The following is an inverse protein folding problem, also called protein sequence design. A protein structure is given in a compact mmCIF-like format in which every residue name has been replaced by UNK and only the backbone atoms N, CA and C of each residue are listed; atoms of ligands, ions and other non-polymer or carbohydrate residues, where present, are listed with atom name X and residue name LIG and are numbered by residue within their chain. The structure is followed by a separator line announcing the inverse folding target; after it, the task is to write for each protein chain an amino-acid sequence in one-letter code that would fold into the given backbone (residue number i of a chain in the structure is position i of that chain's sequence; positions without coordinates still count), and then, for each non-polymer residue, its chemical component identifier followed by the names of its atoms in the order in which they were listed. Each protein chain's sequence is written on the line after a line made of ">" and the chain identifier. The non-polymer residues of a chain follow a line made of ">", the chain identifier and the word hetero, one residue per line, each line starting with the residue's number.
data_IF_984675648540
#
_entry.id   IF_984675648540
#
_cell.length_a   1.000
_cell.length_b   1.000
_cell.length_c   1.000
_cell.angle_alpha   90.00
_cell.angle_beta   90.00
_cell.angle_gamma   90.00
#
_symmetry.space_group_name_H-M   'P 1'
#
loop_
_entity.id
_entity.type
_entity.pdbx_description
1 polymer ?
#
# COMPACT_ATOMS: atom_id res chain seq x y z
N UNK A 1 -21.03 -14.51 -2.58
CA UNK A 1 -20.09 -15.43 -1.63
C UNK A 1 -19.56 -15.10 -0.99
N UNK A 2 -18.15 -14.51 -1.37
CA UNK A 2 -16.85 -14.56 -0.60
C UNK A 2 -16.89 -13.36 0.73
N UNK A 3 -17.65 -12.28 0.45
CA UNK A 3 -17.80 -11.39 1.54
C UNK A 3 -19.01 -11.63 2.57
N UNK A 4 -20.16 -12.72 2.43
CA UNK A 4 -20.99 -12.78 3.22
C UNK A 4 -19.87 -13.82 3.87
N UNK A 5 -19.76 -14.64 3.42
CA UNK A 5 -19.13 -16.00 4.02
C UNK A 5 -17.91 -15.64 5.54
N UNK A 6 -17.25 -14.43 5.07
CA UNK A 6 -15.79 -13.81 5.76
C UNK A 6 -16.91 -12.86 6.79
N UNK A 7 -18.40 -12.42 6.47
CA UNK A 7 -19.03 -11.64 7.53
C UNK A 7 -19.31 -12.48 8.45
N UNK A 8 -20.18 -13.64 7.63
CA UNK A 8 -21.02 -14.65 9.07
C UNK A 8 -19.89 -15.68 9.65
N UNK A 9 -18.59 -15.03 9.13
CA UNK A 9 -17.12 -16.14 10.15
C UNK A 9 -17.02 -14.85 10.83
N UNK A 10 -17.12 -13.86 11.18
CA UNK A 10 -16.55 -12.83 12.13
C UNK A 10 -17.96 -12.41 13.17
N UNK A 11 -19.11 -12.66 12.70
CA UNK A 11 -20.50 -12.58 13.00
C UNK A 11 -20.78 -13.36 14.22
N UNK A 12 -20.06 -14.59 13.89
CA UNK A 12 -20.11 -15.53 14.74
C UNK A 12 -19.23 -15.50 16.03
N UNK A 13 -17.93 -14.70 16.14
CA UNK A 13 -17.01 -14.77 16.93
C UNK A 13 -17.52 -13.00 17.78
N UNK A 14 -18.21 -12.45 17.36
CA UNK A 14 -18.60 -10.91 17.58
C UNK A 14 -20.15 -11.03 18.41
N UNK A 15 -20.61 -11.69 19.28
CA UNK A 15 -22.20 -11.87 19.63
C UNK A 15 -23.36 -10.80 19.64
N UNK A 16 -22.87 -9.52 19.24
CA UNK A 16 -23.60 -7.84 19.14
C UNK A 16 -23.64 -7.14 18.09
N UNK A 17 -22.64 -7.22 16.95
CA UNK A 17 -22.01 -6.33 16.01
C UNK A 17 -22.55 -6.70 14.96
N UNK A 18 -23.63 -6.23 13.95
CA UNK A 18 -23.34 -7.11 12.67
C UNK A 18 -22.13 -6.17 11.81
N UNK A 19 -21.23 -7.74 11.35
CA UNK A 19 -19.90 -6.92 10.35
C UNK A 19 -20.90 -7.29 9.13
N UNK A 20 -20.41 -5.91 8.39
CA UNK A 20 -20.87 -5.78 6.67
C UNK A 20 -19.33 -5.44 5.84
N UNK A 21 -20.46 -6.15 4.27
CA UNK A 21 -18.48 -6.03 3.58
C UNK A 21 -18.91 -5.44 2.43
N UNK A 22 -18.21 -5.26 1.65
CA UNK A 22 -18.47 -4.75 0.28
C UNK A 22 -17.21 -5.06 -0.74
N UNK A 23 -17.61 -5.05 -1.62
CA UNK A 23 -16.47 -5.80 -2.72
C UNK A 23 -17.28 -5.02 -3.77
N UNK A 24 -16.26 -4.69 -5.22
CA UNK A 24 -16.22 -3.91 -5.97
C UNK A 24 -15.18 -4.30 -6.99
N UNK A 25 -15.45 -4.60 -8.28
CA UNK A 25 -14.61 -4.75 -9.29
C UNK A 25 -14.88 -3.87 -10.70
N UNK A 26 -13.67 -3.00 -11.07
CA UNK A 26 -13.91 -2.48 -12.42
C UNK A 26 -13.09 -3.24 -13.15
N UNK A 27 -13.68 -3.49 -14.58
CA UNK A 27 -12.89 -3.42 -15.90
C UNK A 27 -11.73 -2.21 -16.14
N UNK A 28 -10.17 -2.36 -16.12
CA UNK A 28 -9.31 -1.69 -16.23
C UNK A 28 -9.47 -1.05 -17.81
N UNK A 29 -10.18 -1.49 -18.47
CA UNK A 29 -9.97 -0.74 -19.89
C UNK A 29 -11.04 -0.05 -20.42
N UNK A 30 -12.27 -0.47 -19.71
CA UNK A 30 -13.56 -0.13 -19.93
C UNK A 30 -14.09 0.78 -19.02
N UNK A 31 -13.89 0.53 -17.76
CA UNK A 31 -14.73 1.62 -16.53
C UNK A 31 -15.91 0.76 -16.11
N UNK A 32 -16.37 -0.49 -16.86
CA UNK A 32 -17.74 -1.34 -16.40
C UNK A 32 -17.43 -1.57 -14.78
N UNK A 33 -18.49 -1.39 -14.31
CA UNK A 33 -18.19 -2.12 -12.72
C UNK A 33 -19.01 -3.63 -13.00
N UNK A 34 -18.08 -4.75 -13.14
CA UNK A 34 -18.28 -5.94 -13.48
C UNK A 34 -19.26 -6.77 -12.03
N UNK A 35 -18.23 -6.50 -11.03
CA UNK A 35 -19.07 -6.89 -10.21
C UNK A 35 -19.21 -5.84 -8.49
N UNK A 36 -20.27 -5.87 -8.14
CA UNK A 36 -20.75 -5.23 -6.77
C UNK A 36 -21.43 -5.62 -5.83
N UNK A 37 -20.66 -5.94 -4.32
CA UNK A 37 -21.73 -6.50 -3.43
C UNK A 37 -22.08 -5.03 -2.56
N UNK A 38 -22.96 -4.44 -2.06
CA UNK A 38 -22.88 -3.10 -1.22
C UNK A 38 -23.33 -4.14 0.71
N UNK A 39 -23.24 -6.00 0.76
CA UNK A 39 -22.86 -5.93 2.07
C UNK A 39 -23.43 -7.15 1.86
N UNK A 40 -23.63 -7.91 3.55
CA UNK A 40 -23.39 -9.46 3.80
C UNK A 40 -24.81 -10.10 3.24
N UNK A 41 -25.46 -9.18 3.00
CA UNK A 41 -27.02 -9.74 2.60
C UNK A 41 -27.59 -8.17 2.08
N UNK A 42 -28.88 -8.61 1.31
CA UNK A 42 -30.46 -7.20 0.76
C UNK A 42 -30.81 -8.48 1.23
N UNK A 43 -31.85 -6.84 2.45
CA UNK A 43 -33.24 -7.11 3.33
C UNK A 43 -34.00 -5.64 3.14
N UNK A 44 -34.94 -6.02 3.74
CA UNK A 44 -35.49 -4.59 4.02
C UNK A 44 -34.86 -3.80 5.26
N UNK A 45 -34.31 -4.44 6.39
CA UNK A 45 -33.29 -3.75 7.02
C UNK A 45 -31.83 -3.71 6.47
N UNK A 46 -31.28 -3.90 5.17
CA UNK A 46 -29.87 -4.13 4.98
C UNK A 46 -30.00 -3.47 3.66
N UNK A 47 -30.38 -2.15 3.52
CA UNK A 47 -30.13 -1.99 1.89
C UNK A 47 -29.09 -0.99 1.23
N UNK A 48 -28.26 -0.42 2.32
CA UNK A 48 -27.04 0.28 1.96
C UNK A 48 -25.99 -0.38 1.16
N UNK A 49 -26.16 -0.06 -0.17
CA UNK A 49 -24.56 -0.37 -1.25
C UNK A 49 -23.57 0.12 -0.64
N UNK A 50 -22.93 -0.37 0.48
CA UNK A 50 -21.70 0.38 0.99
C UNK A 50 -20.14 0.82 -0.02
N UNK A 51 -20.54 -0.06 -1.22
CA UNK A 51 -19.34 0.05 -2.17
C UNK A 51 -19.46 1.83 -2.72
N UNK A 52 -20.50 2.11 -2.90
CA UNK A 52 -20.86 3.24 -3.40
C UNK A 52 -21.00 4.38 -2.72
N UNK A 53 -21.87 4.02 -1.59
CA UNK A 53 -22.21 5.49 -0.32
C UNK A 53 -21.90 5.46 1.04
N UNK A 54 -21.20 4.72 1.26
CA UNK A 54 -20.44 4.32 2.34
C UNK A 54 -19.20 5.03 2.65
N UNK A 55 -19.09 6.45 3.31
CA UNK A 55 -17.54 7.08 3.22
C UNK A 55 -17.03 6.30 4.36
N UNK A 56 -15.99 5.27 4.24
CA UNK A 56 -15.03 4.53 4.91
C UNK A 56 -13.73 5.08 5.21
N UNK A 57 -12.69 5.01 5.98
CA UNK A 57 -11.30 5.27 6.28
C UNK A 57 -10.82 3.74 5.29
N UNK A 58 -9.86 4.61 4.34
CA UNK A 58 -8.94 3.16 3.24
C UNK A 58 -7.79 2.67 4.48
N UNK A 59 -7.55 3.49 5.45
CA UNK A 59 -6.67 3.18 5.94
C UNK A 59 -5.07 2.88 4.97
N UNK A 60 -4.18 2.23 5.07
CA UNK A 60 -3.07 1.89 4.66
C UNK A 60 -3.21 1.94 3.20
N UNK A 61 -4.41 1.24 2.47
CA UNK A 61 -4.66 1.57 1.07
C UNK A 61 -4.70 2.82 0.66
N UNK A 62 -4.46 3.85 1.16
CA UNK A 62 -4.55 5.04 1.14
C UNK A 62 -3.00 6.03 0.90
N UNK A 63 -1.80 5.36 0.99
CA UNK A 63 -0.60 5.00 0.97
C UNK A 63 0.30 5.07 -0.20
N UNK A 64 -0.22 4.86 -1.48
CA UNK A 64 0.09 4.27 -2.78
C UNK A 64 -0.33 5.72 -3.40
N UNK A 65 -1.50 6.36 -3.08
CA UNK A 65 -1.99 7.70 -3.74
C UNK A 65 -0.87 8.80 -3.62
N UNK A 66 -0.25 9.34 -2.42
CA UNK A 66 0.42 10.21 -2.18
C UNK A 66 1.88 9.76 -2.29
N UNK A 67 2.17 8.31 -2.01
CA UNK A 67 3.28 7.85 -2.96
C UNK A 67 3.90 8.08 -4.34
N UNK A 68 2.63 8.02 -5.36
CA UNK A 68 2.77 8.25 -6.48
C UNK A 68 3.01 9.88 -6.68
N UNK A 69 2.65 10.89 -5.77
CA UNK A 69 3.39 12.19 -5.95
C UNK A 69 4.25 12.40 -5.04
N UNK A 70 4.84 11.44 -4.34
CA UNK A 70 6.52 11.32 -4.09
C UNK A 70 7.25 11.10 -5.23
N UNK A 71 7.10 10.08 -5.69
CA UNK A 71 8.02 9.66 -7.10
C UNK A 71 7.54 10.57 -8.03
N UNK A 72 6.79 11.54 -8.44
CA UNK A 72 6.74 12.44 -9.40
C UNK A 72 7.51 13.67 -9.25
N UNK A 73 7.63 13.85 -8.06
CA UNK A 73 8.54 14.88 -7.55
C UNK A 73 9.90 14.89 -7.29
N UNK A 74 10.12 13.71 -8.22
CA UNK A 74 11.75 13.21 -7.80
C UNK A 74 12.00 13.35 -6.67
N UNK A 75 11.76 13.33 -5.38
CA UNK A 75 11.93 13.75 -3.80
C UNK A 75 12.39 12.38 -3.37
N UNK A 76 11.26 11.26 -3.78
CA UNK A 76 11.56 9.98 -3.54
C UNK A 76 11.27 8.66 -5.02
N UNK A 77 12.55 8.08 -4.49
CA UNK A 77 12.67 6.72 -5.84
C UNK A 77 12.30 5.81 -4.84
N UNK A 78 11.63 4.29 -5.45
CA UNK A 78 11.68 3.07 -5.11
C UNK A 78 12.95 2.42 -3.37
N UNK A 79 14.12 3.32 -4.13
CA UNK A 79 15.34 3.02 -3.70
C UNK A 79 16.17 4.10 -2.35
N UNK A 80 14.73 5.23 -2.37
CA UNK A 80 15.36 5.65 -1.21
C UNK A 80 15.10 5.51 0.07
N UNK A 81 16.19 5.65 0.99
CA UNK A 81 16.02 5.17 2.39
C UNK A 81 15.37 6.05 3.09
N UNK A 82 15.09 5.11 4.38
CA UNK A 82 14.06 5.83 5.18
C UNK A 82 14.24 5.27 6.35
N UNK A 83 14.53 6.10 7.64
CA UNK A 83 14.82 5.20 8.56
C UNK A 83 13.87 5.10 9.65
N UNK A 84 13.33 4.01 9.83
CA UNK A 84 12.17 3.60 10.40
C UNK A 84 12.26 3.30 11.97
N UNK A 85 12.13 4.44 12.97
CA UNK A 85 12.54 4.45 14.38
C UNK A 85 10.81 5.49 14.76
N UNK A 86 11.05 5.60 16.20
CA UNK A 86 10.34 6.42 17.27
C UNK A 86 10.46 7.59 16.77
N UNK A 87 9.49 8.48 16.42
CA UNK A 87 9.64 9.55 15.73
C UNK A 87 8.23 10.65 15.82
N UNK A 88 7.98 11.39 16.28
CA UNK A 88 6.99 12.64 16.81
C UNK A 88 7.09 13.54 15.59
N UNK A 89 6.03 13.64 14.62
CA UNK A 89 6.19 14.63 13.89
C UNK A 89 5.05 16.12 14.32
N UNK A 90 5.02 17.00 13.90
CA UNK A 90 4.01 18.13 14.85
C UNK A 90 3.40 18.45 13.36
N UNK A 91 2.14 18.82 13.48
CA UNK A 91 0.97 19.26 12.71
C UNK A 91 1.57 20.89 12.71
N UNK A 92 0.59 21.98 11.98
CA UNK A 92 0.95 23.07 11.31
C UNK A 92 0.15 23.68 12.49
N UNK A 93 -0.30 23.60 13.45
CA UNK A 93 -1.39 23.81 14.62
C UNK A 93 0.05 23.31 15.88
N UNK A 94 0.84 23.05 15.36
CA UNK A 94 2.04 22.52 16.93
C UNK A 94 1.63 21.39 17.54
N UNK A 95 0.28 20.56 16.90
CA UNK A 95 -0.22 19.35 18.02
C UNK A 95 0.90 17.93 17.12
N UNK A 96 1.73 17.16 18.34
CA UNK A 96 2.32 16.30 18.13
C UNK A 96 1.64 15.45 17.57
N UNK A 97 2.20 14.26 16.91
CA UNK A 97 1.48 13.37 16.42
C UNK A 97 3.11 11.95 16.64
N UNK A 98 2.73 11.20 17.38
CA UNK A 98 3.69 10.00 17.08
C UNK A 98 3.09 8.85 16.33
N UNK A 99 2.80 7.97 15.38
CA UNK A 99 2.03 7.42 14.86
C UNK A 99 3.08 5.60 15.84
N UNK A 100 2.41 4.81 15.48
CA UNK A 100 2.95 3.40 15.65
C UNK A 100 3.50 2.61 14.24
N UNK A 101 3.66 2.02 14.55
CA UNK A 101 4.24 0.58 13.47
C UNK A 101 3.41 -0.38 14.05
N UNK A 102 2.69 -1.37 13.28
CA UNK A 102 2.17 -2.68 13.60
C UNK A 102 2.44 -3.40 14.58
N UNK A 103 2.38 -3.54 15.81
CA UNK A 103 2.75 -4.24 16.73
C UNK A 103 4.33 -3.75 17.74
N UNK A 104 4.34 -2.41 17.96
CA UNK A 104 5.69 -1.52 17.77
C UNK A 104 6.62 -2.03 17.30
N UNK A 105 6.83 -2.93 16.44
CA UNK A 105 8.37 -2.99 15.67
C UNK A 105 9.00 -2.18 14.93
N UNK A 106 10.30 -1.71 14.90
CA UNK A 106 10.53 -0.63 14.24
C UNK A 106 12.37 -1.56 13.00
N UNK A 107 11.84 -1.40 12.51
CA UNK A 107 13.01 -2.00 11.10
C UNK A 107 14.15 -0.90 10.68
N UNK A 108 14.69 -0.16 11.53
CA UNK A 108 15.64 0.65 11.05
C UNK A 108 15.78 1.12 9.44
N UNK A 109 16.74 0.92 9.01
CA UNK A 109 16.93 1.54 8.06
C UNK A 109 16.50 1.08 6.89
N UNK A 110 15.19 1.16 6.31
CA UNK A 110 14.44 0.20 5.16
C UNK A 110 14.58 1.20 3.44
N UNK A 111 14.12 0.85 2.48
CA UNK A 111 14.15 1.30 1.60
C UNK A 111 12.62 1.63 1.23
N UNK A 112 12.60 2.73 0.33
CA UNK A 112 11.06 3.48 0.04
C UNK A 112 10.06 2.52 -0.28
N UNK A 113 10.54 1.05 -1.17
CA UNK A 113 9.59 -0.12 -1.34
C UNK A 113 9.37 -0.80 -0.33
N UNK A 114 10.70 -0.92 0.35
CA UNK A 114 10.25 -1.85 1.67
C UNK A 114 9.00 -1.07 2.65
N UNK A 115 9.54 0.04 3.41
CA UNK A 115 8.22 0.77 3.65
C UNK A 115 6.59 0.69 2.95
N UNK A 116 6.45 0.68 2.05
CA UNK A 116 5.08 0.56 1.08
C UNK A 116 4.63 -0.96 1.37
N UNK A 117 5.71 -2.00 0.65
CA UNK A 117 5.82 -3.23 0.86
C UNK A 117 5.02 -3.77 2.04
N UNK A 118 5.83 -3.98 3.25
CA UNK A 118 5.02 -3.72 4.63
C UNK A 118 4.21 -3.11 5.33
N UNK A 119 3.76 -1.81 4.65
CA UNK A 119 3.20 -1.29 5.17
C UNK A 119 3.40 -0.11 6.57
N UNK A 120 4.58 0.20 6.55
CA UNK A 120 5.48 0.66 8.10
C UNK A 120 4.77 2.01 7.97
N UNK A 121 4.47 1.94 9.15
CA UNK A 121 3.27 3.79 9.49
C UNK A 121 4.57 4.89 9.65
N UNK A 122 5.46 5.18 10.32
CA UNK A 122 6.11 6.17 10.33
C UNK A 122 6.93 6.27 9.26
N UNK A 123 7.78 5.19 8.66
CA UNK A 123 8.24 5.62 7.11
C UNK A 123 7.45 6.03 6.18
N UNK A 124 6.50 5.91 5.96
CA UNK A 124 5.08 6.17 5.28
C UNK A 124 4.80 7.74 5.78
N UNK A 125 4.92 8.26 7.03
CA UNK A 125 4.79 9.42 7.50
C UNK A 125 5.67 10.80 6.87
N UNK A 126 7.28 9.94 7.32
CA UNK A 126 7.94 10.33 6.49
C UNK A 126 7.86 11.08 4.85
N UNK A 127 7.38 10.00 4.19
CA UNK A 127 6.96 10.33 2.66
C UNK A 127 5.90 11.08 2.70
N UNK A 128 4.83 11.24 3.44
CA UNK A 128 4.20 12.18 3.38
C UNK A 128 4.59 13.44 3.90
N UNK A 129 5.60 13.69 4.54
CA UNK A 129 6.22 15.00 4.87
C UNK A 129 7.02 15.57 3.93
N UNK A 130 7.74 14.54 3.38
CA UNK A 130 9.27 14.93 2.28
C UNK A 130 7.98 15.35 1.03
N UNK A 131 7.13 15.06 0.77
CA UNK A 131 6.23 15.35 -0.73
C UNK A 131 5.10 16.53 -0.27
N UNK A 132 4.89 16.97 0.94
CA UNK A 132 3.98 17.54 1.36
C UNK A 132 2.71 17.45 1.54
N UNK A 133 1.81 18.47 1.94
CA UNK A 133 -0.03 17.91 1.96
C UNK A 133 -0.09 18.07 1.01
N UNK A 134 -0.14 19.45 0.27
CA UNK A 134 -0.70 20.21 -0.90
C UNK A 134 -0.18 18.74 -1.79
N UNK A 135 1.01 18.38 -2.40
CA UNK A 135 1.33 17.41 -3.50
C UNK A 135 0.33 16.24 -3.30
N UNK A 136 0.47 15.83 -2.33
CA UNK A 136 -0.13 14.61 -1.52
C UNK A 136 -1.70 14.67 -1.76
N UNK A 137 -2.49 15.49 -1.61
CA UNK A 137 -4.34 16.47 -1.08
C UNK A 137 -4.19 16.22 -3.17
N UNK A 138 -3.48 17.17 -4.08
CA UNK A 138 -3.58 17.68 -5.62
C UNK A 138 -3.82 15.45 -6.18
N UNK A 139 -2.97 14.90 -5.63
CA UNK A 139 -2.59 13.57 -6.42
C UNK A 139 -4.09 12.68 -5.97
N UNK A 140 -3.84 12.60 -4.50
CA UNK A 140 -4.99 11.96 -3.83
C UNK A 140 -6.74 12.31 -4.32
N UNK A 141 -6.75 13.62 -4.80
CA UNK A 141 -8.29 13.90 -5.10
C UNK A 141 -8.07 13.89 -6.72
N UNK A 142 -7.26 14.08 -7.52
CA UNK A 142 -7.13 13.34 -8.97
C UNK A 142 -7.40 11.66 -9.17
N UNK A 143 -6.70 10.61 -8.12
CA UNK A 143 -6.75 9.80 -8.47
C UNK A 143 -8.27 9.32 -7.74
N UNK A 144 -9.15 9.91 -6.69
CA UNK A 144 -10.32 9.44 -6.33
C UNK A 144 -11.22 10.31 -7.27
N UNK A 145 -11.16 11.01 -8.23
CA UNK A 145 -12.06 11.97 -9.03
C UNK A 145 -12.91 12.72 -8.18
N UNK A 146 -12.37 13.42 -7.15
CA UNK A 146 -12.52 14.40 -6.59
C UNK A 146 -12.15 16.28 -7.01
N UNK A 147 -13.14 16.58 -7.50
CA UNK A 147 -12.50 17.72 -8.42
C UNK A 147 -13.21 19.06 -7.73
N UNK A 148 -14.86 18.90 -7.09
CA UNK A 148 -14.69 19.86 -6.08
C UNK A 148 -13.98 20.69 -5.22
N UNK A 149 -13.83 21.77 -4.64
CA UNK A 149 -12.34 22.56 -3.93
C UNK A 149 -13.21 22.32 -2.49
N UNK A 150 -14.39 22.24 -2.40
CA UNK A 150 -14.98 22.27 -1.17
C UNK A 150 -15.19 20.99 -0.82
N UNK A 151 -15.63 19.51 -1.63
CA UNK A 151 -15.10 18.45 -0.91
C UNK A 151 -14.02 17.82 -0.64
N UNK A 152 -12.70 18.48 -1.70
CA UNK A 152 -11.36 18.45 -1.31
C UNK A 152 -11.13 18.72 0.02
N UNK A 153 -11.42 19.90 0.46
CA UNK A 153 -11.07 20.45 1.60
C UNK A 153 -12.10 19.91 2.93
N UNK A 154 -13.25 19.29 3.03
CA UNK A 154 -13.73 18.42 3.65
C UNK A 154 -13.27 17.03 3.66
N UNK A 155 -12.56 16.34 2.73
CA UNK A 155 -12.10 14.97 2.37
C UNK A 155 -10.89 14.97 3.05
N UNK A 156 -9.70 15.91 2.97
CA UNK A 156 -8.08 16.04 3.20
C UNK A 156 -8.05 16.99 4.46
N UNK A 157 -7.86 16.24 5.90
CA UNK A 157 -7.28 17.14 6.58
C UNK A 157 -6.08 17.43 6.31
N UNK A 158 -5.19 18.79 7.02
CA UNK A 158 -3.76 18.41 6.68
C UNK A 158 -2.86 18.04 7.93
N UNK A 159 -3.30 17.13 8.14
CA UNK A 159 -2.82 16.57 9.60
C UNK A 159 -1.88 15.43 9.13
N UNK A 160 -0.76 14.84 10.32
CA UNK A 160 -0.09 13.38 9.56
C UNK A 160 -0.68 12.44 9.55
N UNK A 161 -1.86 12.42 10.35
CA UNK A 161 -2.46 11.09 10.09
C UNK A 161 -3.69 10.98 8.68
N UNK A 162 -3.50 11.62 7.96
CA UNK A 162 -3.94 11.54 6.07
C UNK A 162 -2.88 10.57 5.89
N UNK A 163 -1.62 10.51 6.09
CA UNK A 163 -0.20 9.54 5.77
C UNK A 163 -1.00 8.23 6.22
N UNK A 164 -1.54 7.81 6.87
CA UNK A 164 -2.56 6.38 7.19
C UNK A 164 -4.43 6.58 7.02
N UNK A 165 -4.50 6.99 6.30
CA UNK A 165 -5.66 6.87 5.62
C UNK A 165 -6.80 7.74 6.36
N UNK A 166 -6.74 8.33 7.20
CA UNK A 166 -7.72 8.94 7.99
C UNK A 166 -8.37 9.79 7.04
N UNK A 167 -9.30 9.61 6.69
CA UNK A 167 -10.59 10.32 4.85
C UNK A 167 -11.40 9.50 5.22
N UNK A 168 -12.56 9.85 4.66
CA UNK A 168 -13.70 9.21 4.03
C UNK A 168 -13.99 9.32 3.03
N UNK A 169 -13.50 7.69 2.86
CA UNK A 169 -14.12 7.18 0.94
C UNK A 169 -14.89 6.09 0.77
N UNK A 170 -15.26 5.96 -0.52
CA UNK A 170 -16.00 4.30 -1.14
C UNK A 170 -15.14 3.75 -1.42
N UNK A 171 -15.19 2.58 -1.53
CA UNK A 171 -15.07 1.39 -1.96
C UNK A 171 -14.60 1.56 -3.51
N UNK A 172 -15.66 2.09 -4.40
CA UNK A 172 -15.71 2.20 -5.83
C UNK A 172 -14.37 3.49 -5.76
N UNK A 173 -14.61 4.26 -5.21
CA UNK A 173 -13.58 5.41 -5.27
C UNK A 173 -12.35 5.05 -5.24
N UNK A 174 -11.95 4.30 -4.09
CA UNK A 174 -10.49 3.39 -4.02
C UNK A 174 -10.19 2.48 -5.45
N UNK A 175 -11.36 1.87 -5.97
CA UNK A 175 -11.14 0.75 -6.86
C UNK A 175 -10.39 1.86 -7.95
N UNK A 176 -10.97 2.74 -8.52
CA UNK A 176 -10.83 3.17 -9.69
C UNK A 176 -9.20 4.39 -9.18
N UNK A 177 -9.27 4.58 -8.20
CA UNK A 177 -7.85 5.05 -7.84
C UNK A 177 -6.69 4.01 -8.39
N UNK A 178 -7.06 2.82 -8.00
CA UNK A 178 -5.90 1.68 -8.14
C UNK A 178 -5.83 1.64 -9.38
N UNK A 179 -7.45 1.59 -10.16
CA UNK A 179 -7.43 0.98 -12.00
C UNK A 179 -6.54 1.91 -12.38
N UNK A 180 -6.59 3.18 -12.22
CA UNK A 180 -6.01 3.97 -12.71
C UNK A 180 -4.13 3.72 -12.63
N UNK A 181 -3.72 3.38 -11.97
CA UNK A 181 -2.31 2.50 -11.86
C UNK A 181 -2.18 1.71 -12.45
N UNK A 182 -3.38 0.70 -12.72
CA UNK A 182 -3.10 -0.50 -13.26
C UNK A 182 -3.28 -0.05 -15.23
N UNK A 183 -3.79 1.02 -15.26
CA UNK A 183 -4.54 1.38 -16.55
C UNK A 183 -3.14 2.15 -17.00
N UNK A 184 -2.14 2.31 -17.21
CA UNK A 184 -1.04 3.07 -17.21
C UNK A 184 -1.37 4.17 -17.04
N UNK A 185 -1.93 4.83 -16.18
CA UNK A 185 -1.89 6.34 -15.23
C UNK A 185 -3.05 7.16 -15.66
N UNK A 186 -4.13 6.21 -16.70
CA UNK A 186 -5.17 6.95 -17.72
C UNK A 186 -6.35 6.76 -16.67
N UNK A 187 -7.06 7.83 -16.56
CA UNK A 187 -8.28 8.19 -16.08
C UNK A 187 -9.65 6.85 -16.54
N UNK A 188 -10.37 6.83 -15.81
CA UNK A 188 -11.26 5.65 -15.49
C UNK A 188 -12.47 6.53 -14.57
N UNK A 189 -13.34 6.17 -15.45
CA UNK A 189 -14.81 6.22 -15.18
C UNK A 189 -15.76 4.80 -15.25
N UNK A 190 -15.81 4.94 -13.32
CA UNK A 190 -16.60 3.55 -13.65
C UNK A 190 -18.34 4.16 -13.61
N UNK A 191 -18.83 2.34 -14.76
CA UNK A 191 -19.91 2.49 -15.51
C UNK A 191 -20.85 1.56 -14.98
N UNK A 192 -22.20 1.74 -14.36
CA UNK A 192 -22.93 0.98 -14.21
C UNK A 192 -24.19 0.66 -15.12
N UNK A 193 -24.50 1.49 -16.25
CA UNK A 193 -25.72 1.72 -16.47
C UNK A 193 -24.95 1.95 -18.06
N UNK A 194 -24.87 1.30 -19.32
CA UNK A 194 -24.63 1.23 -20.96
C UNK A 194 -25.88 2.79 -20.89
N UNK A 195 -27.10 1.91 -21.06
CA UNK A 195 -28.13 2.77 -21.68
C UNK A 195 -29.45 2.40 -20.84
N UNK A 196 -30.35 3.46 -21.03
CA UNK A 196 -31.69 3.13 -20.69
C UNK A 196 -32.37 2.93 -21.52
N UNK A 197 -33.40 1.68 -21.91
CA UNK A 197 -34.49 1.71 -22.86
C UNK A 197 -35.82 1.74 -22.48
N UNK A 198 -36.76 2.62 -22.83
CA UNK A 198 -38.07 1.88 -22.81
C UNK A 198 -38.89 0.89 -23.11
N UNK A 199 -40.54 0.73 -22.77
CA UNK A 199 -40.92 -0.17 -23.10
C UNK A 199 -40.78 -0.71 -24.64
N UNK A 200 -40.84 0.11 -25.22
CA UNK A 200 -40.98 -0.02 -26.91
C UNK A 200 -39.48 0.16 -27.67
N UNK A 201 -38.38 -0.44 -26.98
CA UNK A 201 -36.88 -0.23 -27.37
C UNK A 201 -35.88 1.11 -27.48
N UNK A 202 -36.83 2.21 -27.44
CA UNK A 202 -35.71 3.42 -27.83
C UNK A 202 -35.42 3.68 -26.94
N UNK A 203 -34.28 3.93 -27.12
CA UNK A 203 -32.71 4.80 -25.82
C UNK A 203 -33.42 5.69 -25.52
N UNK A 204 -33.58 6.20 -24.56
CA UNK A 204 -34.00 7.24 -23.63
C UNK A 204 -32.76 8.01 -22.93
N UNK A 205 -31.85 7.33 -22.96
CA UNK A 205 -30.57 7.81 -21.99
C UNK A 205 -29.49 6.60 -22.29
N UNK A 206 -28.33 7.71 -22.11
CA UNK A 206 -26.84 7.15 -22.66
C UNK A 206 -25.60 6.63 -21.96
N UNK A 207 -25.38 6.80 -20.27
CA UNK A 207 -24.82 7.21 -19.21
C UNK A 207 -23.55 6.70 -19.76
N UNK A 208 -23.68 5.70 -20.41
CA UNK A 208 -21.88 5.33 -20.87
C UNK A 208 -21.17 6.14 -21.84
N UNK A 209 -22.25 6.53 -23.32
CA UNK A 209 -21.58 7.60 -24.22
C UNK A 209 -21.53 9.06 -23.36
N UNK A 210 -22.15 9.60 -22.39
CA UNK A 210 -22.20 10.81 -21.75
C UNK A 210 -20.88 10.35 -20.92
N UNK A 211 -20.49 9.84 -20.06
CA UNK A 211 -19.32 9.31 -19.75
C UNK A 211 -17.93 9.67 -20.14
N UNK A 212 -17.84 8.71 -21.28
CA UNK A 212 -16.85 8.70 -22.52
C UNK A 212 -16.78 10.10 -22.59
N UNK A 213 -17.72 10.66 -23.25
CA UNK A 213 -17.60 12.03 -23.98
C UNK A 213 -16.72 12.70 -22.69
N UNK A 214 -17.20 13.06 -21.82
CA UNK A 214 -16.80 13.55 -20.29
C UNK A 214 -15.36 13.74 -20.45
N UNK A 215 -15.12 12.07 -20.95
CA UNK A 215 -13.55 11.47 -20.61
C UNK A 215 -12.43 11.96 -21.82
N UNK A 216 -13.46 11.99 -22.84
CA UNK A 216 -12.55 12.84 -23.85
C UNK A 216 -12.61 14.10 -23.72
N UNK A 217 -12.96 14.77 -23.36
CA UNK A 217 -13.37 16.57 -23.00
C UNK A 217 -11.75 16.47 -22.05
N UNK A 218 -11.51 15.76 -20.64
CA UNK A 218 -10.34 15.91 -19.86
C UNK A 218 -9.76 15.63 -20.56
N UNK A 219 -8.54 15.58 -19.47
CA UNK A 219 -7.10 15.28 -19.84
C UNK A 219 -7.16 13.55 -19.81
N UNK A 220 -7.47 12.29 -20.87
CA UNK A 220 -7.22 11.28 -20.08
C UNK A 220 -6.04 10.76 -19.62
N UNK A 221 -5.18 11.41 -19.27
CA UNK A 221 -3.74 11.19 -18.29
C UNK A 221 -3.76 11.47 -16.75
N UNK A 222 -4.10 11.29 -15.96
CA UNK A 222 -4.23 11.54 -14.35
C UNK A 222 -3.05 11.58 -13.95
N UNK A 223 -1.97 10.48 -14.08
CA UNK A 223 -0.45 10.64 -13.89
C UNK A 223 0.52 9.89 -15.37
N UNK A 224 1.34 10.12 -14.76
CA UNK A 224 2.31 9.66 -16.11
C UNK A 224 2.62 7.97 -15.84
N UNK A 225 2.29 7.49 -17.34
CA UNK A 225 2.96 5.93 -17.63
C UNK A 225 3.96 5.13 -16.56
N UNK A 226 5.04 6.47 -16.33
CA UNK A 226 6.17 6.24 -15.81
C UNK A 226 6.18 5.69 -14.33
N UNK A 227 5.30 6.72 -13.84
CA UNK A 227 4.71 6.88 -12.62
C UNK A 227 3.59 5.48 -12.16
N UNK A 228 2.92 5.60 -12.94
CA UNK A 228 1.96 4.16 -12.83
C UNK A 228 2.81 2.58 -13.18
N UNK A 229 3.61 2.56 -13.89
CA UNK A 229 4.63 1.65 -13.76
C UNK A 229 5.61 1.37 -12.32
N UNK A 230 5.97 2.16 -12.06
CA UNK A 230 6.81 2.08 -10.78
C UNK A 230 5.84 1.74 -9.97
N UNK A 231 4.79 2.63 -9.51
CA UNK A 231 3.03 2.46 -8.42
C UNK A 231 3.33 1.04 -8.68
N UNK A 232 2.75 0.62 -9.57
CA UNK A 232 2.84 -0.94 -10.50
C UNK A 232 3.61 -1.81 -9.98
N UNK A 233 4.96 -1.56 -9.64
CA UNK A 233 5.85 -2.67 -9.47
C UNK A 233 5.98 -2.77 -7.38
N UNK A 234 5.78 -1.21 -7.40
CA UNK A 234 5.97 -0.98 -6.04
C UNK A 234 4.68 -1.90 -4.96
N UNK A 235 3.79 -1.84 -5.63
CA UNK A 235 2.36 -3.02 -5.63
C UNK A 235 2.56 -4.19 -5.77
N UNK A 236 3.17 -4.84 -6.51
CA UNK A 236 3.71 -6.36 -6.90
C UNK A 236 4.32 -6.46 -6.25
N UNK A 237 5.29 -5.89 -5.28
CA UNK A 237 5.97 -6.12 -3.93
C UNK A 237 5.34 -6.12 -2.89
N UNK A 238 4.19 -5.84 -3.11
CA UNK A 238 3.25 -5.96 -1.59
C UNK A 238 2.73 -7.60 -1.63
N UNK A 239 2.54 -7.94 -2.87
CA UNK A 239 1.93 -9.17 -3.20
C UNK A 239 2.93 -10.20 -3.47
N UNK A 240 4.43 -10.00 -3.44
CA UNK A 240 5.25 -11.29 -3.66
C UNK A 240 6.03 -11.36 -2.32
N UNK A 241 6.07 -10.45 -1.85
CA UNK A 241 7.27 -10.40 -0.26
C UNK A 241 6.87 -9.25 0.38
N UNK A 242 5.18 -8.80 0.62
CA UNK A 242 5.04 -7.82 1.58
C UNK A 242 3.47 -8.26 2.30
N UNK A 243 2.79 -7.71 2.54
CA UNK A 243 1.46 -7.97 3.79
C UNK A 243 0.40 -8.71 3.21
N UNK A 244 0.63 -8.76 1.53
CA UNK A 244 0.06 -9.84 0.80
C UNK A 244 0.38 -11.37 0.82
N UNK A 245 1.96 -11.52 0.67
CA UNK A 245 2.68 -12.41 0.30
C UNK A 245 1.97 -13.84 0.54
N UNK A 246 1.77 -13.73 2.23
CA UNK A 246 1.62 -15.33 3.00
C UNK A 246 0.19 -15.70 2.07
N UNK A 247 -0.88 -14.82 2.17
CA UNK A 247 -2.48 -14.61 1.47
C UNK A 247 -2.05 -15.57 -0.07
N UNK A 248 -1.15 -14.99 -0.70
CA UNK A 248 -1.17 -14.88 -2.18
C UNK A 248 0.00 -15.97 -2.25
N UNK A 249 0.43 -16.78 -1.39
CA UNK A 249 1.27 -17.73 -1.40
C UNK A 249 2.36 -17.11 -2.31
N UNK A 250 2.93 -15.60 -2.64
CA UNK A 250 3.72 -14.79 -3.22
C UNK A 250 3.40 -15.23 -4.59
N UNK A 251 2.28 -14.64 -4.67
CA UNK A 251 0.92 -14.36 -6.39
C UNK A 251 1.19 -16.05 -6.98
N UNK A 252 1.31 -17.01 -5.81
CA UNK A 252 1.14 -18.53 -6.87
C UNK A 252 -0.02 -18.92 -7.20
N UNK A 253 -0.83 -18.58 -6.46
CA UNK A 253 -2.47 -19.05 -6.46
C UNK A 253 -3.09 -18.14 -8.14
N UNK A 254 -2.29 -17.48 -8.62
CA UNK A 254 -3.07 -17.03 -9.53
C UNK A 254 -2.44 -17.43 -10.94
N UNK A 255 -1.77 -18.26 -10.75
CA UNK A 255 -0.99 -19.44 -11.79
C UNK A 255 -1.92 -20.06 -12.59
N UNK A 256 -2.13 -19.87 -13.53
CA UNK A 256 -2.89 -20.57 -15.07
C UNK A 256 -1.49 -21.60 -15.99
N UNK A 257 -2.96 -22.31 -16.34
CA UNK A 257 -2.42 -22.83 -17.95
C UNK A 257 -2.71 -22.85 -18.79
N UNK A 258 -2.19 -22.45 -19.65
CA UNK A 258 -2.52 -23.11 -21.22
C UNK A 258 -2.75 -23.98 -21.88
N UNK A 259 -3.74 -23.84 -23.26
CA UNK A 259 -4.55 -25.03 -23.54
C UNK A 259 -3.64 -26.59 -23.92
N UNK A 260 -2.26 -25.61 -24.29
CA UNK A 260 -0.61 -26.49 -24.74
C UNK A 260 -0.04 -26.82 -23.09
N UNK A 261 -0.84 -26.56 -22.00
CA UNK A 261 0.18 -27.28 -20.83
C UNK A 261 0.86 -25.99 -20.26
N UNK A 262 1.18 -25.27 -20.79
CA UNK A 262 2.59 -23.91 -20.61
C UNK A 262 1.88 -23.74 -18.92
N UNK A 263 2.28 -22.98 -18.37
CA UNK A 263 2.03 -22.18 -16.97
C UNK A 263 2.39 -20.90 -17.07
N UNK A 264 1.41 -19.90 -16.85
CA UNK A 264 1.97 -18.84 -16.61
C UNK A 264 1.34 -18.06 -14.92
N UNK A 265 1.38 -17.12 -14.93
CA UNK A 265 0.96 -16.22 -13.15
C UNK A 265 0.55 -14.90 -14.19
N UNK A 266 -0.90 -14.90 -13.63
CA UNK A 266 -1.17 -13.34 -14.33
C UNK A 266 -0.34 -12.20 -12.99
N UNK A 267 -0.08 -11.72 -13.29
CA UNK A 267 0.79 -10.38 -12.77
C UNK A 267 -0.27 -9.50 -11.90
N UNK A 268 -0.38 -9.71 -10.39
CA UNK A 268 -1.15 -9.13 -10.05
C UNK A 268 -0.32 -7.92 -8.55
N UNK A 269 -1.11 -7.13 -8.39
CA UNK A 269 -0.08 -5.57 -7.46
C UNK A 269 -1.75 -5.23 -6.58
N UNK A 270 -1.49 -5.12 -5.15
CA UNK A 270 -2.20 -4.84 -4.66
C UNK A 270 -1.79 -4.07 -2.75
N UNK A 271 -2.65 -3.79 -2.15
CA UNK A 271 -2.73 -3.10 -0.90
C UNK A 271 -3.17 -3.48 -0.09
N UNK A 272 -2.80 -3.71 1.66
CA UNK A 272 -3.82 -3.87 2.63
C UNK A 272 -3.89 -2.74 3.50
N UNK A 273 -4.93 -2.66 3.67
CA UNK A 273 -5.52 -1.68 4.71
C UNK A 273 -6.27 -2.15 6.33
N UNK A 274 -5.67 -1.33 7.07
CA UNK A 274 -6.29 -1.74 8.28
C UNK A 274 -6.38 -0.61 9.13
N UNK A 275 -7.57 0.21 9.93
CA UNK A 275 -7.41 1.24 10.91
C UNK A 275 -7.23 0.99 12.28
N UNK A 276 -7.46 1.91 12.95
CA UNK A 276 -6.73 2.16 14.24
C UNK A 276 -8.18 1.29 14.58
N UNK A 277 -7.60 0.64 15.93
CA UNK A 277 -8.41 -0.40 16.37
C UNK A 277 -9.54 -1.94 15.91
N UNK A 278 -8.85 -2.18 14.73
CA UNK A 278 -9.09 -2.72 13.82
C UNK A 278 -10.19 -2.77 13.73
N UNK A 279 -10.79 -1.47 13.28
CA UNK A 279 -12.40 -1.19 13.04
C UNK A 279 -12.88 -1.47 11.26
N UNK A 280 -11.80 -1.33 10.24
CA UNK A 280 -11.90 -1.60 9.11
C UNK A 280 -10.78 -2.56 8.50
N UNK A 281 -11.13 -3.34 7.50
CA UNK A 281 -10.00 -4.50 6.97
C UNK A 281 -10.05 -4.30 5.80
N UNK A 282 -9.19 -3.84 4.80
CA UNK A 282 -8.96 -3.26 3.40
C UNK A 282 -8.15 -4.63 2.60
N UNK A 283 -8.34 -4.88 0.85
CA UNK A 283 -8.02 -5.33 0.60
C UNK A 283 -8.53 -4.81 -0.87
N UNK A 284 -7.14 -3.95 -1.74
CA UNK A 284 -7.75 -3.35 -3.01
C UNK A 284 -6.10 -4.33 -3.93
N UNK A 285 -6.39 -4.49 -5.11
CA UNK A 285 -5.75 -5.01 -5.52
C UNK A 285 -6.11 -4.90 -7.32
N UNK A 286 -5.21 -4.95 -8.26
CA UNK A 286 -5.77 -5.08 -9.26
C UNK A 286 -4.35 -6.33 -10.35
N UNK A 287 -5.17 -6.68 -11.55
CA UNK A 287 -4.73 -7.16 -12.55
C UNK A 287 -4.42 -6.58 -13.55
N UNK A 288 -3.99 -6.90 -15.24
CA UNK A 288 -4.13 -6.00 -16.09
C UNK A 288 -5.34 -5.84 -16.91
N UNK A 289 -6.12 -6.75 -15.95
CA UNK A 289 -7.66 -6.79 -16.33
C UNK A 289 -8.35 -5.86 -15.62
N UNK A 290 -8.53 -6.13 -14.28
CA UNK A 290 -9.44 -5.92 -13.47
C UNK A 290 -9.05 -5.17 -11.88
N UNK A 291 -9.94 -4.35 -11.54
CA UNK A 291 -9.64 -3.90 -10.39
C UNK A 291 -10.64 -4.10 -9.27
N UNK A 292 -9.99 -5.05 -7.78
CA UNK A 292 -11.08 -4.98 -7.12
C UNK A 292 -10.66 -4.73 -5.59
N UNK A 293 -11.48 -4.18 -5.05
CA UNK A 293 -11.68 -3.43 -3.78
C UNK A 293 -12.60 -3.96 -2.56
N UNK A 294 -12.35 -4.69 -1.35
CA UNK A 294 -12.60 -5.58 -0.36
C UNK A 294 -12.53 -4.74 0.71
N UNK A 295 -13.73 -4.73 1.32
CA UNK A 295 -13.78 -3.93 3.15
C UNK A 295 -14.71 -5.05 3.00
N UNK A 296 -14.24 -4.76 4.83
CA UNK A 296 -14.94 -5.69 5.95
C UNK A 296 -14.70 -4.67 7.27
N UNK A 297 -15.93 -4.35 7.99
CA UNK A 297 -16.43 -3.58 9.11
C UNK A 297 -17.33 -3.24 9.60
N UNK A 298 -17.92 -2.11 10.65
CA UNK A 298 -19.13 -2.30 10.75
C UNK A 298 -19.21 -0.52 10.31
N UNK A 299 -20.98 -0.74 10.02
CA UNK A 299 -21.45 0.80 9.74
C UNK A 299 -21.05 1.90 10.75
N UNK A 300 -20.86 1.18 12.04
CA UNK A 300 -21.41 2.30 13.14
C UNK A 300 -19.94 2.76 13.63
N UNK A 301 -18.89 3.67 13.79
CA UNK A 301 -17.65 3.61 14.27
C UNK A 301 -17.56 3.78 15.48
N UNK A 302 -16.58 3.06 15.85
CA UNK A 302 -16.06 2.91 17.18
C UNK A 302 -15.98 0.87 17.70
N UNK A 303 -16.58 0.11 16.58
CA UNK A 303 -16.39 -1.24 17.02
C UNK A 303 -15.64 -1.59 16.29
N UNK A 304 -14.83 -2.75 16.95
CA UNK A 304 -13.65 -3.45 16.04
C UNK A 304 -14.07 -4.78 15.97
N UNK A 305 -13.53 -5.10 14.59
CA UNK A 305 -13.49 -6.30 14.33
C UNK A 305 -12.28 -7.81 14.80
N UNK A 306 -11.54 -7.51 15.89
CA UNK A 306 -11.19 -7.77 17.03
C UNK A 306 -9.51 -7.77 16.82
N UNK A 307 -8.92 -8.13 18.10
CA UNK A 307 -7.50 -7.98 17.88
C UNK A 307 -6.79 -8.71 16.83
N UNK A 308 -5.94 -8.11 16.04
CA UNK A 308 -5.54 -8.81 14.92
C UNK A 308 -5.74 -9.06 13.91
N UNK A 309 -7.34 -8.54 13.79
CA UNK A 309 -8.34 -8.41 12.74
C UNK A 309 -8.08 -7.37 11.47
N UNK A 310 -6.89 -7.79 10.86
CA UNK A 310 -6.14 -6.73 9.89
C UNK A 310 -7.17 -7.09 8.18
N UNK A 311 -6.93 -6.67 7.52
CA UNK A 311 -7.05 -6.50 5.94
C UNK A 311 -6.25 -7.74 5.39
N UNK A 312 -5.02 -7.78 5.65
CA UNK A 312 -4.24 -9.15 5.69
C UNK A 312 -5.31 -10.30 5.96
N UNK A 313 -5.54 -10.26 7.37
CA UNK A 313 -6.11 -11.53 7.84
C UNK A 313 -7.43 -12.10 7.36
N UNK A 314 -8.52 -10.71 7.03
CA UNK A 314 -9.84 -10.89 7.04
C UNK A 314 -10.50 -10.40 5.49
N UNK A 315 -10.10 -9.34 4.98
CA UNK A 315 -10.43 -8.91 3.35
C UNK A 315 -9.37 -9.29 2.41
N UNK A 316 -8.05 -9.85 2.52
CA UNK A 316 -7.20 -10.36 1.70
C UNK A 316 -7.53 -12.03 1.30
N UNK A 317 -8.02 -13.04 2.13
CA UNK A 317 -8.36 -14.21 1.94
C UNK A 317 -9.53 -14.01 0.73
N UNK A 318 -10.47 -13.28 0.29
CA UNK A 318 -11.76 -12.83 -0.17
C UNK A 318 -11.13 -12.38 -1.00
N UNK A 319 -10.70 -11.38 -0.98
CA UNK A 319 -10.03 -10.58 -1.79
C UNK A 319 -9.26 -11.76 -3.08
N UNK A 320 -8.17 -12.12 -2.53
CA UNK A 320 -7.50 -13.00 -3.28
C UNK A 320 -8.64 -14.36 -4.33
N UNK A 321 -8.93 -14.87 -3.20
CA UNK A 321 -9.55 -15.93 -3.93
C UNK A 321 -10.83 -15.64 -5.51
N UNK A 322 -11.76 -14.47 -4.45
CA UNK A 322 -12.10 -13.82 -5.56
C UNK A 322 -11.66 -13.39 -7.43
N UNK A 323 -10.11 -13.07 -6.82
CA UNK A 323 -9.25 -12.33 -7.71
C UNK A 323 -8.85 -13.40 -8.52
N UNK A 324 -8.65 -15.12 -8.28
CA UNK A 324 -8.16 -16.13 -8.25
C UNK A 324 -9.33 -16.42 -9.73
N UNK A 325 -10.70 -16.75 -8.84
CA UNK A 325 -11.69 -17.20 -9.17
C UNK A 325 -11.89 -16.55 -11.14
N UNK A 326 -12.06 -15.28 -10.90
CA UNK A 326 -12.21 -14.28 -12.17
C UNK A 326 -11.23 -14.06 -13.18
N UNK A 327 -10.01 -14.81 -12.68
CA UNK A 327 -9.03 -15.04 -13.69
C UNK A 327 -8.93 -16.40 -14.12
N UNK A 328 -9.75 -17.24 -14.01
CA UNK A 328 -9.93 -18.60 -14.58
C UNK A 328 -10.00 -18.97 -15.78
N UNK A 329 -8.68 -19.04 -16.75
CA UNK A 329 -8.91 -19.03 -18.34
C UNK A 329 -8.75 -17.82 -18.62
N UNK A 330 -8.04 -16.94 -18.10
CA UNK A 330 -7.85 -15.47 -19.02
C UNK A 330 -6.17 -15.66 -19.26
N UNK A 331 -6.02 -15.18 -20.91
CA UNK A 331 -5.02 -15.45 -21.40
C UNK A 331 -3.83 -14.52 -20.21
N UNK A 332 -2.29 -15.23 -20.85
CA UNK A 332 -1.29 -13.84 -20.17
C UNK A 332 -1.63 -12.78 -20.78
N UNK A 333 -1.48 -11.77 -19.64
CA UNK A 333 -1.61 -10.14 -20.23
C UNK A 333 -0.79 -9.34 -19.02
N UNK A 334 0.27 -8.30 -19.15
CA UNK A 334 1.10 -8.04 -18.28
C UNK A 334 0.72 -5.90 -18.43
N UNK A 335 0.59 -5.63 -17.15
CA UNK A 335 0.21 -3.80 -17.08
C UNK A 335 1.10 -3.09 -18.01
N UNK A 336 0.61 -2.17 -18.43
CA UNK A 336 1.25 -1.08 -19.32
C UNK A 336 2.36 -0.84 -19.22
N UNK A 337 3.08 -0.60 -20.17
CA UNK A 337 4.30 -0.12 -19.84
C UNK A 337 4.39 1.18 -20.88
N UNK A 338 4.77 1.80 -20.05
CA UNK A 338 5.82 3.15 -21.38
C UNK A 338 6.54 3.06 -22.04
N UNK A 339 6.85 3.59 -22.78
CA UNK A 339 7.85 3.25 -24.10
C UNK A 339 9.31 3.93 -23.98
N UNK A 340 9.10 4.68 -22.95
CA UNK A 340 10.44 5.53 -22.60
C UNK A 340 10.30 6.20 -21.30
N UNK A 341 11.56 7.09 -20.52
CA UNK A 341 11.24 7.60 -19.55
C UNK A 341 11.68 6.74 -18.05
N UNK A 342 11.97 5.62 -18.35
CA UNK A 342 12.26 4.32 -17.10
C UNK A 342 13.07 3.92 -16.78
N UNK A 343 14.13 3.80 -16.11
CA UNK A 343 15.15 2.92 -16.17
C UNK A 343 15.08 2.05 -15.42
N UNK A 344 15.75 0.37 -15.75
CA UNK A 344 15.64 -0.21 -14.46
C UNK A 344 17.43 -0.28 -13.96
N UNK A 345 17.68 -0.19 -12.85
CA UNK A 345 18.66 -0.36 -12.49
C UNK A 345 18.66 -1.50 -11.70
N UNK A 346 20.38 -2.30 -11.09
CA UNK A 346 20.60 -3.37 -9.79
C UNK A 346 20.78 -2.24 -8.70
N UNK A 347 20.35 -2.71 -7.31
CA UNK A 347 20.84 -1.34 -6.66
C UNK A 347 21.36 -2.63 -5.46
N UNK A 348 22.33 -1.97 -4.12
CA UNK A 348 22.02 -2.57 -2.94
C UNK A 348 20.56 -2.59 -2.05
N UNK A 349 20.32 -4.03 -1.92
CA UNK A 349 18.92 -4.12 -0.76
C UNK A 349 18.93 -3.38 0.31
N UNK A 350 20.01 -2.50 0.99
CA UNK A 350 20.27 -2.27 1.94
C UNK A 350 20.55 -0.71 1.89
N UNK A 351 21.59 -0.14 1.11
CA UNK A 351 21.65 1.63 0.68
C UNK A 351 20.48 1.62 -0.32
N UNK A 352 20.19 1.15 -1.42
CA UNK A 352 19.43 1.34 -2.33
C UNK A 352 21.15 2.03 -3.85
N UNK A 353 22.03 2.30 -3.10
CA UNK A 353 23.21 2.86 -3.97
C UNK A 353 23.48 1.60 -4.76
N UNK A 354 24.20 1.92 -5.91
CA UNK A 354 25.05 1.29 -6.91
C UNK A 354 25.45 0.14 -6.20
N UNK A 355 25.37 -1.27 -6.55
CA UNK A 355 26.22 -2.40 -5.58
C UNK A 355 27.70 -2.55 -5.60
N UNK A 356 28.17 -2.68 -4.54
CA UNK A 356 29.67 -2.86 -4.29
C UNK A 356 29.65 -4.83 -4.68
N UNK A 357 30.89 -5.00 -4.72
CA UNK A 357 31.45 -6.69 -4.56
C UNK A 357 31.10 -6.86 -3.33
N UNK A 358 30.91 -6.17 -2.38
CA UNK A 358 31.13 -6.42 -0.82
C UNK A 358 29.66 -6.29 -0.28
N UNK A 359 28.72 -6.16 -1.22
CA UNK A 359 27.00 -5.91 -1.11
C UNK A 359 26.54 -7.58 -0.87
N UNK A 360 26.85 -7.97 0.57
CA UNK A 360 26.95 -9.12 0.79
C UNK A 360 25.31 -9.57 1.36
N UNK A 361 24.25 -8.81 1.65
CA UNK A 361 22.84 -8.59 1.97
C UNK A 361 22.06 -8.47 0.22
N UNK A 362 23.02 -8.90 -0.56
CA UNK A 362 22.14 -8.86 -1.93
C UNK A 362 21.86 -7.63 -2.76
N UNK A 363 21.35 -8.47 -3.97
CA UNK A 363 21.18 -6.59 -4.36
C UNK A 363 19.93 -6.90 -5.27
N UNK A 364 18.92 -5.84 -5.44
CA UNK A 364 17.50 -6.10 -6.14
C UNK A 364 17.53 -4.94 -6.87
N UNK A 365 16.64 -5.24 -8.45
CA UNK A 365 17.01 -4.73 -9.61
C UNK A 365 14.93 -3.31 -9.16
N UNK A 366 14.78 -2.35 -9.17
CA UNK A 366 14.22 -1.56 -8.76
C UNK A 366 14.16 -0.39 -10.16
N UNK A 367 12.87 0.33 -10.24
CA UNK A 367 12.66 1.30 -11.77
C UNK A 367 12.39 2.41 -11.22
N UNK A 368 13.17 3.43 -11.84
CA UNK A 368 13.05 4.98 -11.91
C UNK A 368 13.04 5.55 -12.92
N UNK A 369 11.89 6.60 -12.42
CA UNK A 369 12.12 8.07 -13.55
C UNK A 369 13.56 8.17 -14.03
N UNK A 370 13.72 8.64 -15.47
CA UNK A 370 14.58 8.78 -16.17
C UNK A 370 15.55 9.74 -15.31
N UNK A 371 16.86 9.76 -15.07
CA UNK A 371 17.67 10.95 -14.36
C UNK A 371 17.62 11.08 -12.75
N UNK A 372 16.52 9.89 -12.54
CA UNK A 372 16.40 9.54 -10.27
C UNK A 372 16.95 8.31 -10.23
N UNK A 373 17.77 7.94 -10.91
CA UNK A 373 18.45 6.44 -10.57
C UNK A 373 19.85 7.10 -10.18
N UNK A 374 20.20 5.89 -8.94
CA UNK A 374 21.41 6.07 -8.20
C UNK A 374 22.93 6.15 -9.00
N UNK A 375 23.79 7.24 -9.28
CA UNK A 375 24.72 7.29 -9.32
C UNK A 375 26.28 7.07 -8.76
N UNK A 376 25.76 7.10 -7.30
CA UNK A 376 26.92 6.57 -6.23
C UNK A 376 26.98 5.05 -6.16
N UNK A 377 28.27 4.80 -5.62
CA UNK A 377 28.28 3.05 -4.79
C UNK A 377 27.62 2.90 -3.65
N UNK A 378 27.73 2.29 -3.06
CA UNK A 378 27.25 1.89 -2.00
C UNK A 378 28.41 1.78 -0.45
N UNK A 379 27.94 2.70 0.44
CA UNK A 379 29.27 3.19 1.21
C UNK A 379 29.14 1.85 2.17
N UNK A 380 27.71 1.47 2.52
CA UNK A 380 27.82 0.80 3.85
C UNK A 380 28.54 -0.67 3.51
N UNK A 381 28.92 -1.07 2.43
CA UNK A 381 29.22 -2.57 2.46
C UNK A 381 31.07 -2.00 1.84
N UNK A 382 31.91 -2.09 2.75
CA UNK A 382 33.58 -2.28 2.53
C UNK A 382 34.08 -3.06 2.78
N UNK A 383 34.95 -3.40 2.27
CA UNK A 383 36.20 -4.65 2.46
C UNK A 383 36.16 -5.26 4.16
N UNK A 384 36.08 -6.11 4.44
CA UNK A 384 36.53 -6.88 5.74
C UNK A 384 38.02 -6.65 5.81
N UNK A 385 38.48 -5.29 6.52
CA UNK A 385 40.08 -5.16 6.77
C UNK A 385 40.37 -6.33 7.78
N UNK A 386 40.76 -7.13 7.53
CA UNK A 386 41.40 -8.19 8.67
C UNK A 386 41.81 -7.40 9.57
N UNK A 387 41.75 -7.30 11.43
CA UNK A 387 42.82 -6.51 12.08
C UNK A 387 44.38 -7.07 11.74
N UNK A 388 45.27 -6.15 11.24
CA UNK A 388 46.68 -6.31 11.04
C UNK A 388 46.84 -7.42 12.08
N UNK A 389 47.61 -8.27 12.04
CA UNK A 389 48.22 -9.47 13.24
C UNK A 389 49.18 -8.40 14.04
N UNK A 390 48.53 -8.34 15.27
CA UNK A 390 49.26 -7.65 16.37
C UNK A 390 50.79 -8.40 16.63
N UNK A 391 51.21 -7.64 16.14
CA UNK A 391 52.80 -7.69 16.16
C UNK A 391 53.23 -8.54 17.62
N UNK A 392 53.43 -9.64 17.88
CA UNK A 392 53.26 -9.93 19.60
C UNK A 392 54.68 -9.91 19.81
N UNK A 393 55.48 -8.84 19.45
CA UNK A 393 56.87 -9.12 20.04
C UNK A 393 56.55 -7.16 20.30
N UNK A 394 55.76 -6.42 20.43
CA UNK A 394 55.03 -5.41 21.52
C UNK A 394 54.96 -6.07 23.07
N UNK A 395 55.20 -6.59 23.61
CA UNK A 395 55.49 -6.97 25.14
C UNK A 395 55.01 -5.35 25.46
N UNK A 396 54.08 -5.30 25.57
CA UNK A 396 53.59 -3.88 26.96
C UNK A 396 53.70 -4.43 27.97
N UNK A 397 54.68 -4.39 28.84
CA UNK A 397 55.82 -4.72 29.78
C UNK A 397 53.97 -3.74 31.03
N UNK A 398 53.52 -5.39 31.48
CA UNK A 398 52.51 -4.40 32.32
C UNK A 398 53.21 -4.72 33.74
N UNK A 399 53.48 -3.25 34.23
CA UNK A 399 54.39 -3.52 35.75
C UNK A 399 52.57 -3.88 36.39
N UNK A 400 53.37 -4.67 37.41
CA UNK A 400 51.50 -5.13 38.26
C UNK A 400 51.80 -3.78 39.06
N UNK A 401 49.89 -3.31 39.29
CA UNK A 401 49.86 -2.10 40.44
C UNK A 401 50.30 -3.26 42.18
N UNK A 402 51.02 -2.29 42.75
CA UNK A 402 51.36 -2.63 44.01
C UNK A 402 49.97 -2.29 44.46
N UNK A 403 48.87 -3.94 44.88
CA UNK A 403 47.98 -3.45 45.94
C UNK A 403 48.38 -2.97 47.45
N UNK A 404 48.53 -2.26 47.37
CA UNK A 404 48.44 -1.85 49.05
C UNK A 404 47.30 -2.27 50.18
N UNK A 405 47.47 -3.15 51.18
CA UNK A 405 47.07 -3.85 51.81
C UNK A 405 46.05 -2.70 52.48
N UNK A 406 44.31 -2.67 52.70
CA UNK A 406 44.15 -2.08 53.32
C UNK A 406 44.30 -2.00 55.02
N UNK A 407 44.78 -0.69 55.63
CA UNK A 407 44.94 -1.06 57.14
C UNK A 407 43.27 -1.09 57.82
N UNK A 408 43.29 -1.85 59.05
CA UNK A 408 42.05 -2.40 59.49
C UNK A 408 41.78 -0.83 60.62
N UNK A 409 40.45 -0.33 60.19
CA UNK A 409 39.91 0.49 61.08
C UNK A 409 38.97 -0.10 62.23
N UNK A 410 39.34 0.44 63.45
CA UNK A 410 38.72 -0.43 64.60
C UNK A 410 36.91 -0.42 64.95
N UNK A 411 36.50 -1.22 65.14
CA UNK A 411 34.91 -1.83 65.48
C UNK A 411 34.35 -0.19 66.72
N UNK A 412 33.80 0.13 66.28
CA UNK A 412 33.25 1.05 67.56
C UNK A 412 31.65 0.15 67.79
N UNK A 413 31.71 -0.24 69.09
CA UNK A 413 30.72 -0.51 69.51
C UNK A 413 29.78 0.31 70.07
N UNK A 414 28.31 0.19 70.30
CA UNK A 414 27.68 0.95 71.12
C UNK A 414 26.67 2.04 70.24
N UNK A 415 25.45 1.59 69.95
CA UNK A 415 23.97 1.53 70.89
C UNK A 415 23.01 0.96 69.90
#
# INVERSE_FOLDING_TARGET
>A
PYVGAASAKIKTELEKSTVEGALVTIDNNTGYILALVGGSDYSQANQLIRATQSKIMPGSTFKPLYYSAAIDSKKITEATYILDEPTTFYNEDGTPYSPQNFKGEWKGSVLAWQALAHSMNVASVKVLQTVGFDAAISRAAALLDITDPIEIRKTFPRYYPLALGVIGVTPLKMARAYAVFANGGKAITPIAIRYIEDRYGNIIAEPEKDALQTLRQKSPQVISSQNAAIMIDMLKRVVFSGTLAGTTQSGSIFKQKTADGHSYVIPIAGKTGTTENWADAWTIGSSPYYTTAVWLGFDRPGNSLGVSQTGATLAAPVWANYMRDIHLGLQYKNFPKPDSGLISATVCSLSGQLPTEFCSDGTINLLFLEGTEPTHFCELHHPVIAPEPIDSTDRLDFEEPILSRPEESPIFQNR
#
